data_IF_050436857300
#
_entry.id   IF_050436857300
#
_cell.length_a   1.000
_cell.length_b   1.000
_cell.length_c   1.000
_cell.angle_alpha   90.00
_cell.angle_beta   90.00
_cell.angle_gamma   90.00
#
_symmetry.space_group_name_H-M   'P 1'
#
loop_
_entity.id
_entity.type
_entity.pdbx_description
1 polymer ?
#
# COMPACT_ATOMS: atom_id res chain seq x y z
N UNK A 1 0.89 -4.80 -5.51
CA UNK A 1 2.59 -4.59 -5.87
C UNK A 1 2.61 -5.78 -6.91
N UNK A 2 2.66 -7.12 -6.17
CA UNK A 2 2.89 -8.14 -6.31
C UNK A 2 2.74 -8.28 -8.46
N UNK A 3 1.30 -7.72 -8.83
CA UNK A 3 1.69 -7.89 -10.13
C UNK A 3 2.62 -7.32 -10.96
N UNK A 4 2.67 -5.71 -10.21
CA UNK A 4 3.33 -5.04 -11.16
C UNK A 4 4.89 -5.37 -11.15
N UNK A 5 5.43 -5.97 -10.43
CA UNK A 5 6.93 -6.32 -10.31
C UNK A 5 6.43 -7.73 -11.28
N UNK A 6 5.90 -8.61 -10.97
CA UNK A 6 5.81 -9.76 -11.47
C UNK A 6 5.65 -9.43 -13.42
N UNK A 7 5.03 -8.46 -13.42
CA UNK A 7 5.27 -7.98 -15.30
C UNK A 7 6.31 -7.17 -15.63
N UNK A 8 6.86 -6.81 -14.80
CA UNK A 8 8.11 -6.40 -15.04
C UNK A 8 9.59 -7.12 -14.55
N UNK A 9 9.91 -8.41 -13.90
CA UNK A 9 10.40 -9.28 -13.86
C UNK A 9 10.07 -9.94 -15.52
N UNK A 10 9.08 -10.19 -15.70
CA UNK A 10 9.05 -11.33 -16.58
C UNK A 10 9.57 -10.69 -18.40
N UNK A 11 9.19 -9.33 -18.61
CA UNK A 11 9.96 -9.01 -19.27
C UNK A 11 11.28 -8.80 -19.09
N UNK A 12 11.78 -8.39 -18.13
CA UNK A 12 13.25 -8.51 -18.14
C UNK A 12 13.88 -9.97 -18.04
N UNK A 13 13.26 -10.98 -17.86
CA UNK A 13 13.84 -12.21 -17.73
C UNK A 13 13.81 -12.85 -19.43
N UNK A 14 12.72 -12.81 -20.06
CA UNK A 14 12.53 -12.89 -21.61
C UNK A 14 13.83 -12.24 -22.44
N UNK A 15 14.04 -10.58 -21.88
CA UNK A 15 15.00 -10.35 -22.69
C UNK A 15 16.23 -10.84 -22.37
N UNK A 16 16.75 -11.31 -21.33
CA UNK A 16 18.19 -11.86 -20.72
C UNK A 16 18.11 -13.36 -21.54
N UNK A 17 17.18 -13.71 -21.30
CA UNK A 17 17.03 -15.37 -21.65
C UNK A 17 16.72 -15.67 -23.34
N UNK A 18 16.48 -14.24 -24.16
CA UNK A 18 15.57 -14.34 -25.40
C UNK A 18 16.35 -15.79 -26.22
N UNK A 19 17.78 -15.83 -26.21
CA UNK A 19 18.49 -16.71 -27.47
C UNK A 19 17.52 -18.63 -26.78
N UNK A 20 17.68 -18.50 -25.29
CA UNK A 20 16.98 -19.76 -25.06
C UNK A 20 15.49 -20.29 -25.25
N UNK A 21 13.97 -19.21 -25.48
CA UNK A 21 13.09 -19.14 -26.00
C UNK A 21 13.04 -19.05 -27.19
N UNK A 22 12.78 -20.27 -28.15
CA UNK A 22 12.68 -20.42 -29.40
C UNK A 22 11.48 -20.18 -30.03
N UNK A 23 10.09 -20.28 -29.43
CA UNK A 23 9.10 -19.90 -29.77
C UNK A 23 9.23 -18.13 -29.89
N UNK A 24 9.09 -17.56 -30.41
CA UNK A 24 8.94 -15.87 -31.15
C UNK A 24 7.13 -15.55 -30.29
N UNK A 25 6.81 -16.57 -31.20
CA UNK A 25 5.20 -15.72 -30.76
C UNK A 25 4.95 -15.85 -29.49
N UNK A 26 5.03 -17.45 -29.01
CA UNK A 26 4.86 -17.68 -27.37
C UNK A 26 5.60 -16.32 -26.58
N UNK A 27 6.75 -15.95 -26.69
CA UNK A 27 7.43 -15.05 -26.47
C UNK A 27 7.17 -13.12 -26.81
N UNK A 28 6.02 -12.47 -27.80
CA UNK A 28 6.06 -11.72 -27.88
C UNK A 28 4.37 -12.01 -27.07
N UNK A 29 3.70 -12.72 -27.37
CA UNK A 29 2.66 -12.76 -26.30
C UNK A 29 2.72 -12.32 -24.91
N UNK A 30 4.22 -13.13 -24.01
CA UNK A 30 4.14 -13.05 -22.82
C UNK A 30 4.10 -11.61 -22.62
N UNK A 31 4.99 -11.07 -23.29
CA UNK A 31 5.77 -9.44 -23.42
C UNK A 31 4.35 -8.57 -23.51
N UNK A 32 3.69 -8.83 -24.55
CA UNK A 32 2.96 -7.93 -24.35
C UNK A 32 1.43 -8.24 -23.38
N UNK A 33 1.31 -9.43 -23.10
CA UNK A 33 0.59 -9.49 -21.67
C UNK A 33 1.19 -8.43 -20.25
N UNK A 34 2.62 -8.80 -20.50
CA UNK A 34 3.22 -8.10 -19.72
C UNK A 34 2.94 -6.86 -19.26
N UNK A 35 3.16 -6.33 -20.17
CA UNK A 35 2.68 -4.91 -20.93
C UNK A 35 1.55 -4.21 -20.30
N UNK A 36 0.11 -5.26 -20.88
CA UNK A 36 -0.90 -5.06 -20.53
C UNK A 36 -1.31 -4.82 -19.12
N UNK A 37 -0.70 -5.62 -18.05
CA UNK A 37 -0.44 -6.10 -16.46
C UNK A 37 0.17 -5.10 -16.14
N UNK A 38 0.94 -4.94 -16.47
CA UNK A 38 1.96 -3.81 -15.84
C UNK A 38 1.23 -2.50 -16.07
N UNK A 39 0.51 -1.61 -17.34
CA UNK A 39 0.04 -0.62 -17.31
C UNK A 39 -1.36 -0.64 -16.31
N UNK A 40 -2.25 -1.65 -16.40
CA UNK A 40 -3.52 -1.52 -15.32
C UNK A 40 -2.87 -1.70 -14.14
N UNK A 41 -1.77 -2.55 -14.01
CA UNK A 41 -1.54 -2.46 -12.03
C UNK A 41 -1.06 -1.29 -11.45
N UNK A 42 -0.20 -0.19 -12.80
CA UNK A 42 0.03 1.06 -12.60
C UNK A 42 -0.96 1.70 -12.20
N UNK A 43 -1.76 1.59 -13.44
CA UNK A 43 -2.91 2.56 -13.11
C UNK A 43 -3.68 2.30 -11.64
N UNK A 44 -3.89 1.30 -11.16
CA UNK A 44 -4.52 1.00 -9.94
C UNK A 44 -3.72 1.41 -8.88
N UNK A 45 -2.31 1.25 -8.98
CA UNK A 45 -1.41 1.94 -7.49
C UNK A 45 -1.36 3.33 -7.33
N UNK A 46 -1.47 4.13 -8.96
CA UNK A 46 -1.89 5.05 -8.79
C UNK A 46 -2.88 6.05 -8.17
N UNK A 47 -4.29 5.20 -8.58
CA UNK A 47 -5.74 5.85 -8.82
C UNK A 47 -5.86 5.36 -7.23
N UNK A 48 -6.04 3.98 -6.60
CA UNK A 48 -6.07 4.06 -5.56
C UNK A 48 -7.87 3.21 -5.41
N UNK A 49 -7.96 3.37 -6.74
CA UNK A 49 -9.82 3.37 -6.91
C UNK A 49 -10.56 2.49 -6.26
N UNK A 50 -9.51 1.58 -5.78
CA UNK A 50 -10.70 0.06 -5.28
C UNK A 50 -9.92 -0.18 -4.00
N UNK A 51 -9.96 0.57 -3.20
CA UNK A 51 -9.22 0.91 -1.68
C UNK A 51 -10.19 1.45 -0.74
N UNK A 52 -11.14 0.30 -0.37
CA UNK A 52 -12.35 0.72 0.85
C UNK A 52 -12.22 1.08 2.44
N UNK A 53 -12.48 1.62 3.06
CA UNK A 53 -12.49 1.76 4.26
C UNK A 53 -11.76 0.61 5.28
N UNK A 54 -12.56 -0.27 5.18
CA UNK A 54 -11.90 -1.98 5.59
C UNK A 54 -10.72 -2.25 4.95
N UNK A 55 -10.34 -2.18 3.74
CA UNK A 55 -9.41 -2.69 3.22
C UNK A 55 -8.17 -2.04 3.43
N UNK A 56 -8.33 -0.57 3.76
CA UNK A 56 -7.04 0.53 3.85
C UNK A 56 -6.92 0.15 5.61
N UNK A 57 -7.88 -0.16 6.48
CA UNK A 57 -7.63 -0.13 7.91
C UNK A 57 -6.71 -1.57 7.82
N UNK A 58 -7.18 -2.73 7.50
CA UNK A 58 -6.65 -3.55 7.14
C UNK A 58 -4.91 -4.13 6.87
N UNK A 59 -4.95 -2.80 6.06
CA UNK A 59 -3.69 -2.89 5.49
C UNK A 59 -2.88 -1.60 6.44
N UNK A 60 -3.14 -1.04 7.10
CA UNK A 60 -2.75 -0.18 7.88
C UNK A 60 -2.22 -0.63 9.24
N UNK A 61 -3.20 -1.57 9.81
CA UNK A 61 -2.94 -2.44 10.85
C UNK A 61 -1.12 -3.01 10.65
N UNK A 62 -0.60 -3.60 10.05
CA UNK A 62 0.34 -4.11 9.62
C UNK A 62 1.17 -3.26 8.89
N UNK A 63 1.06 -2.05 8.84
CA UNK A 63 1.81 -0.75 8.48
C UNK A 63 2.23 -0.28 10.07
N UNK A 64 1.30 -0.28 10.68
CA UNK A 64 1.39 0.30 12.10
C UNK A 64 2.13 -0.03 12.89
N UNK A 65 2.05 -1.84 13.22
CA UNK A 65 2.71 -2.56 13.85
C UNK A 65 5.02 -2.94 13.21
N UNK A 66 5.02 -2.27 11.90
CA UNK A 66 6.17 -2.48 11.60
C UNK A 66 6.95 -0.76 12.48
N UNK A 67 6.17 0.11 12.36
CA UNK A 67 6.55 1.43 13.45
C UNK A 67 7.06 0.72 14.78
N UNK A 68 6.25 0.27 15.16
CA UNK A 68 5.97 -0.44 16.69
C UNK A 68 7.75 -1.31 16.77
N UNK A 69 7.52 -2.34 16.22
CA UNK A 69 8.74 -3.38 15.72
C UNK A 69 10.03 -2.20 15.92
N UNK A 70 9.94 -2.08 14.97
CA UNK A 70 11.10 -0.92 14.46
C UNK A 70 11.45 0.45 15.48
N UNK A 71 10.92 0.80 16.26
CA UNK A 71 10.73 1.54 17.50
C UNK A 71 11.37 0.93 18.93
N UNK A 72 10.88 -0.41 19.31
CA UNK A 72 11.11 -1.40 20.31
C UNK A 72 12.65 -1.74 19.65
N UNK A 73 12.81 -1.97 18.60
CA UNK A 73 14.49 -2.61 18.43
C UNK A 73 15.48 -1.32 18.34
N UNK A 74 15.02 -0.05 18.00
CA UNK A 74 15.57 0.79 17.54
C UNK A 74 16.97 0.94 18.81
N UNK A 75 18.46 1.46 18.37
CA UNK A 75 19.57 1.37 18.92
C UNK A 75 19.56 3.12 19.18
N UNK A 76 18.57 3.95 20.03
CA UNK A 76 18.65 5.31 19.75
C UNK A 76 19.09 5.60 21.27
N UNK A 77 20.04 6.41 21.50
CA UNK A 77 20.55 6.68 23.17
C UNK A 77 20.25 8.20 23.37
N UNK A 78 19.96 8.92 22.54
CA UNK A 78 19.45 10.26 22.72
C UNK A 78 18.25 10.24 23.52
N UNK A 79 17.93 10.75 24.58
CA UNK A 79 16.90 11.24 25.38
C UNK A 79 15.69 11.19 24.53
N UNK A 80 15.65 12.74 24.32
CA UNK A 80 14.89 13.26 23.02
C UNK A 80 14.35 12.20 22.09
N UNK A 81 14.75 11.46 21.63
CA UNK A 81 14.53 10.17 20.42
C UNK A 81 14.06 9.21 20.75
N UNK A 82 14.67 8.64 22.05
CA UNK A 82 13.51 8.16 22.94
C UNK A 82 12.27 8.22 23.05
N UNK A 83 12.49 9.32 23.62
CA UNK A 83 10.76 10.06 24.12
C UNK A 83 10.10 10.14 23.07
N UNK A 84 10.77 10.26 21.75
CA UNK A 84 9.51 10.01 20.43
C UNK A 84 9.23 8.84 19.99
N UNK A 85 9.99 7.61 19.99
CA UNK A 85 9.77 6.23 19.69
C UNK A 85 8.87 5.88 20.42
N UNK A 86 9.10 6.29 21.94
CA UNK A 86 7.66 5.73 23.07
C UNK A 86 6.26 6.98 22.00
N UNK A 87 6.54 7.70 21.97
CA UNK A 87 5.15 8.79 21.69
C UNK A 87 4.90 8.03 20.36
N UNK A 88 5.84 7.52 19.11
CA UNK A 88 5.74 6.68 18.33
C UNK A 88 4.53 5.46 18.37
N UNK A 89 5.12 4.42 19.66
CA UNK A 89 4.24 3.38 19.69
C UNK A 89 3.24 3.42 20.45
N UNK A 90 2.66 4.17 21.81
CA UNK A 90 1.91 5.09 21.77
C UNK A 90 0.88 5.35 20.98
N UNK A 91 0.77 6.11 19.91
CA UNK A 91 -0.18 6.26 18.96
C UNK A 91 -0.50 5.23 18.30
N UNK A 92 0.39 4.47 17.47
CA UNK A 92 0.30 3.36 16.99
C UNK A 92 -0.55 1.94 17.41
N UNK A 93 -0.23 1.83 18.92
CA UNK A 93 -1.29 1.05 19.53
C UNK A 93 -2.87 1.34 19.72
N UNK A 94 -2.80 2.52 19.73
CA UNK A 94 -3.68 3.71 20.23
C UNK A 94 -4.73 3.22 18.81
N UNK A 95 -4.39 3.87 17.24
CA UNK A 95 -4.88 3.85 16.07
C UNK A 95 -5.15 2.36 15.79
N UNK A 96 -4.08 1.11 15.92
CA UNK A 96 -4.38 0.16 16.12
C UNK A 96 -5.61 -0.59 16.63
N UNK A 97 -6.19 -0.23 17.73
CA UNK A 97 -7.39 -0.76 18.51
C UNK A 97 -8.81 -0.20 18.05
N UNK A 98 -8.25 1.40 17.30
CA UNK A 98 -9.75 2.18 16.59
C UNK A 98 -9.88 1.40 15.38
N UNK A 99 -8.76 1.29 14.51
CA UNK A 99 -9.11 0.40 13.30
C UNK A 99 -9.58 -0.69 13.74
N UNK A 100 -9.30 -1.87 14.45
CA UNK A 100 -9.86 -2.43 14.84
C UNK A 100 -11.45 -2.69 15.33
N UNK A 101 -11.59 -1.59 15.97
CA UNK A 101 -12.86 -1.71 16.46
C UNK A 101 -13.80 -1.29 15.47
N UNK A 102 -13.55 -0.03 14.41
CA UNK A 102 -14.04 0.36 13.24
C UNK A 102 -14.13 -0.82 12.26
N UNK A 103 -13.33 -1.84 11.69
CA UNK A 103 -13.40 -2.93 11.29
C UNK A 103 -14.74 -3.46 11.19
N UNK A 104 -14.80 -3.93 13.05
CA UNK A 104 -16.09 -4.98 13.49
C UNK A 104 -17.12 -4.45 13.08
N UNK A 105 -17.28 -2.59 13.21
CA UNK A 105 -18.44 -1.91 13.35
C UNK A 105 -18.99 -1.96 11.78
N UNK A 106 -17.66 -1.77 10.75
CA UNK A 106 -18.31 -1.64 9.21
C UNK A 106 -18.46 -3.06 8.62
N UNK A 107 -17.95 -4.20 9.43
CA UNK A 107 -18.28 -5.36 8.62
C UNK A 107 -19.86 -5.86 9.43
N UNK A 108 -20.77 -5.03 10.23
CA UNK A 108 -21.50 -5.37 11.00
C UNK A 108 -22.84 -4.43 10.53
N UNK A 109 -22.24 -3.28 10.17
CA UNK A 109 -23.37 -1.97 9.86
C UNK A 109 -22.28 -1.17 8.42
N UNK A 110 -22.21 -1.67 7.20
CA UNK A 110 -21.82 -1.59 6.12
C UNK A 110 -22.36 -0.16 5.62
N UNK A 111 -21.30 1.15 5.40
CA UNK A 111 -22.01 2.43 5.03
C UNK A 111 -22.59 2.34 3.77
N UNK A 112 -23.70 3.36 3.51
CA UNK A 112 -24.65 3.20 2.64
C UNK A 112 -23.53 3.56 0.64
N UNK A 113 -23.90 2.59 0.11
CA UNK A 113 -22.92 2.71 -1.45
C UNK A 113 -23.16 4.51 -1.97
N UNK A 114 -23.92 5.12 -1.81
CA UNK A 114 -23.87 6.44 -1.90
C UNK A 114 -23.14 7.61 -0.83
N UNK A 115 -22.74 7.34 0.04
CA UNK A 115 -22.08 8.00 1.06
C UNK A 115 -20.42 8.46 0.41
N UNK A 116 -20.36 9.87 0.31
CA UNK A 116 -19.29 10.66 -0.19
C UNK A 116 -18.20 10.34 -0.08
N UNK A 117 -16.71 10.05 -0.67
CA UNK A 117 -15.99 9.91 -0.48
C UNK A 117 -14.61 11.04 0.51
N UNK A 118 -13.79 10.81 1.10
CA UNK A 118 -13.40 11.75 2.20
C UNK A 118 -12.00 12.75 0.30
N UNK A 119 -12.48 13.92 0.92
CA UNK A 119 -11.68 14.63 0.19
C UNK A 119 -10.72 15.18 0.12
N UNK A 120 -9.87 14.67 -0.91
CA UNK A 120 -8.25 15.33 -0.61
C UNK A 120 -7.94 16.40 -0.30
N UNK A 121 -6.41 17.23 0.16
CA UNK A 121 -5.98 18.15 0.33
C UNK A 121 -6.44 19.26 -0.55
N UNK A 122 -5.81 18.66 -2.25
CA UNK A 122 -5.91 19.77 -3.25
C UNK A 122 -7.22 19.31 -4.00
N UNK A 123 -8.35 18.66 -3.35
CA UNK A 123 -9.84 18.82 -4.09
C UNK A 123 -10.39 20.03 -3.23
N UNK A 124 -10.06 19.90 -1.48
CA UNK A 124 -10.71 21.14 -0.85
C UNK A 124 -9.76 22.20 -1.05
N UNK A 125 -8.86 22.80 -1.81
CA UNK A 125 -8.35 23.90 -2.03
C UNK A 125 -7.22 24.35 -0.64
N UNK A 126 -7.34 23.13 0.20
CA UNK A 126 -6.39 23.47 1.71
C UNK A 126 -4.65 22.99 1.75
N UNK A 127 -4.31 23.83 2.14
CA UNK A 127 -2.66 23.64 2.04
C UNK A 127 -2.23 22.09 2.51
N UNK A 128 -1.38 21.17 2.64
CA UNK A 128 -1.06 20.00 2.97
C UNK A 128 -0.87 20.34 4.41
N UNK A 129 -1.27 19.61 5.19
CA UNK A 129 -0.41 19.70 6.56
C UNK A 129 1.35 20.10 6.93
N UNK A 130 1.05 21.17 7.50
CA UNK A 130 2.97 21.51 8.03
C UNK A 130 3.75 20.53 8.31
N UNK A 131 4.42 20.13 8.13
CA UNK A 131 5.29 18.81 8.76
C UNK A 131 6.43 20.16 9.78
#
# INVERSE_FOLDING_TARGET
MALLMGAVMAVVMINFMWSMYKDRTANAIIVAASVVVFAGSLWLVCSQETVSDVSYMKAMIPHHSIAIMTSEQAHVRDPRVRKLADGIIDAQVREIGEMKSLIADLEAHPVPDNAPDFPSYRERGAPPPTQ
#
